data_IF_737002017047
#
_entry.id   IF_737002017047
#
_cell.length_a   1.000
_cell.length_b   1.000
_cell.length_c   1.000
_cell.angle_alpha   90.00
_cell.angle_beta   90.00
_cell.angle_gamma   90.00
#
_symmetry.space_group_name_H-M   'P 1'
#
loop_
_entity.id
_entity.type
_entity.pdbx_description
1 polymer ?
#
# COMPACT_ATOMS: atom_id res chain seq x y z
N UNK A 1 2.40 10.25 15.00
CA UNK A 1 1.96 8.89 14.68
C UNK A 1 0.29 8.78 14.89
N UNK A 2 -0.01 8.89 13.41
CA UNK A 2 -1.37 8.67 13.71
C UNK A 2 -1.73 7.31 13.91
N UNK A 3 -2.30 6.82 15.23
CA UNK A 3 -1.73 5.41 16.31
C UNK A 3 -2.88 4.28 14.73
N UNK A 4 -3.98 4.65 14.24
CA UNK A 4 -4.17 4.15 13.64
C UNK A 4 -3.42 3.57 12.09
N UNK A 5 -2.57 4.52 11.77
CA UNK A 5 -1.90 4.05 10.22
C UNK A 5 -0.47 3.15 10.92
N UNK A 6 -0.16 3.24 12.42
CA UNK A 6 1.17 2.26 12.75
C UNK A 6 0.34 0.95 13.01
N UNK A 7 -1.09 0.61 13.47
CA UNK A 7 -1.56 -0.33 13.52
C UNK A 7 -1.83 -0.75 12.61
N UNK A 8 -2.29 -0.56 11.85
CA UNK A 8 -2.37 -0.74 10.20
C UNK A 8 -1.42 -1.74 9.18
N UNK A 9 -0.10 -0.83 9.96
CA UNK A 9 0.60 -1.23 8.97
C UNK A 9 1.67 -2.59 9.93
N UNK A 10 1.72 -2.40 10.94
CA UNK A 10 1.98 -3.79 12.25
C UNK A 10 1.04 -4.93 11.40
N UNK A 11 -0.13 -4.75 11.42
CA UNK A 11 -0.98 -5.50 11.13
C UNK A 11 -0.61 -6.45 9.49
N UNK A 12 -0.62 -5.46 8.53
CA UNK A 12 -0.12 -5.61 6.73
C UNK A 12 1.12 -6.34 6.93
N UNK A 13 2.52 -6.00 7.82
CA UNK A 13 3.34 -6.64 7.96
C UNK A 13 3.15 -8.12 9.12
N UNK A 14 2.76 -8.00 9.67
CA UNK A 14 2.30 -9.62 10.14
C UNK A 14 1.79 -10.64 8.62
N UNK A 15 0.90 -9.89 8.16
CA UNK A 15 0.18 -11.00 6.99
C UNK A 15 1.04 -11.00 5.24
N UNK A 16 2.34 -9.56 5.48
CA UNK A 16 3.24 -10.29 4.49
C UNK A 16 3.93 -11.42 4.81
N UNK A 17 4.14 -11.44 6.29
CA UNK A 17 5.29 -12.79 6.50
C UNK A 17 4.86 -13.92 6.40
N UNK A 18 3.67 -13.87 6.92
CA UNK A 18 2.63 -15.10 7.26
C UNK A 18 2.06 -15.92 5.69
N UNK A 19 1.87 -15.27 5.47
CA UNK A 19 0.82 -15.62 3.83
C UNK A 19 1.79 -15.95 2.67
N UNK A 20 2.04 -16.62 1.35
CA UNK A 20 2.36 -16.68 0.36
C UNK A 20 1.89 -16.54 -0.79
N UNK A 21 0.86 -16.06 -0.54
CA UNK A 21 -0.27 -15.61 -1.92
C UNK A 21 0.01 -14.07 -1.78
N UNK A 22 0.22 -13.62 -2.90
CA UNK A 22 0.32 -12.25 -3.19
C UNK A 22 -0.53 -11.54 -3.21
N UNK A 23 -1.84 -12.26 -3.69
CA UNK A 23 -3.40 -11.72 -3.97
C UNK A 23 -3.97 -11.70 -2.67
N UNK A 24 -3.53 -12.56 -1.47
CA UNK A 24 -4.28 -12.03 -0.16
C UNK A 24 -3.61 -11.18 0.99
N UNK A 25 -2.38 -11.12 0.22
CA UNK A 25 -1.56 -10.09 1.16
C UNK A 25 -1.86 -8.90 0.78
N UNK A 26 -2.22 -7.99 -0.43
CA UNK A 26 -2.73 -7.65 -0.99
C UNK A 26 -3.95 -7.25 -0.51
N UNK A 27 -4.69 -8.06 -0.83
CA UNK A 27 -6.48 -7.78 -0.30
C UNK A 27 -6.44 -7.74 1.67
N UNK A 28 -5.54 -8.32 2.10
CA UNK A 28 -5.14 -7.77 3.44
C UNK A 28 -4.43 -6.50 4.10
N UNK A 29 -3.83 -5.95 3.03
CA UNK A 29 -3.29 -4.62 3.41
C UNK A 29 -4.27 -3.58 2.91
N UNK A 30 -5.37 -3.93 1.97
CA UNK A 30 -6.57 -2.56 1.51
C UNK A 30 -7.50 -2.61 2.54
N UNK A 31 -7.33 -4.12 3.51
CA UNK A 31 -8.40 -4.35 4.45
C UNK A 31 -8.10 -3.97 5.74
N UNK A 32 -6.99 -3.46 5.71
CA UNK A 32 -5.75 -3.15 7.26
C UNK A 32 -6.18 -1.23 6.90
N UNK A 33 -5.79 -0.52 5.57
CA UNK A 33 -5.73 0.50 5.71
C UNK A 33 -6.59 1.56 5.11
N UNK A 34 -7.78 0.59 4.77
CA UNK A 34 -9.12 1.23 4.64
C UNK A 34 -9.81 2.00 6.09
N UNK A 35 -9.26 1.04 7.13
CA UNK A 35 -9.75 1.69 8.53
C UNK A 35 -9.25 2.82 8.92
N UNK A 36 -7.98 3.45 8.04
CA UNK A 36 -7.42 4.76 8.47
C UNK A 36 -7.95 5.80 8.56
N UNK A 37 -8.49 6.24 9.50
CA UNK A 37 -9.87 7.36 9.18
C UNK A 37 -9.38 8.81 8.43
N UNK A 38 -8.48 9.06 8.22
CA UNK A 38 -8.05 10.26 7.26
C UNK A 38 -7.56 9.81 5.95
N UNK A 39 -7.58 8.27 5.21
CA UNK A 39 -7.25 7.96 4.18
C UNK A 39 -8.92 8.00 3.55
N UNK A 40 -8.88 8.35 1.86
CA UNK A 40 -10.24 7.93 1.52
C UNK A 40 -10.18 6.84 0.64
N UNK A 41 -8.79 6.92 0.27
CA UNK A 41 -8.78 5.80 -1.18
C UNK A 41 -7.37 4.80 -0.50
N UNK A 42 -7.28 3.54 -1.16
CA UNK A 42 -5.41 3.26 -0.88
C UNK A 42 -5.95 1.90 -1.91
N UNK A 43 -4.77 1.93 -2.99
CA UNK A 43 -4.76 0.66 -4.07
C UNK A 43 -2.92 0.31 -4.05
N UNK A 44 -2.92 -0.63 -4.27
CA UNK A 44 -1.93 -1.66 -4.76
C UNK A 44 -1.80 -1.94 -6.35
N UNK A 45 -0.81 -1.13 -7.23
CA UNK A 45 -0.38 -1.87 -8.07
C UNK A 45 1.01 -2.31 -8.42
N UNK A 46 0.50 -3.02 -9.06
CA UNK A 46 2.19 -4.23 -9.04
C UNK A 46 2.34 -4.00 -10.82
N UNK A 47 3.62 -4.05 -10.94
CA UNK A 47 4.59 -4.20 -12.56
C UNK A 47 4.07 -5.32 -13.48
N UNK A 48 3.58 -5.01 -13.97
CA UNK A 48 3.18 -6.31 -15.05
C UNK A 48 3.84 -5.65 -16.58
N UNK A 49 5.12 -6.53 -17.21
CA UNK A 49 6.02 -5.72 -18.03
C UNK A 49 6.24 -4.31 -17.59
N UNK A 50 6.10 -3.40 -18.97
CA UNK A 50 5.78 -1.53 -18.87
C UNK A 50 5.02 -0.67 -17.86
N UNK A 51 3.78 -1.81 -17.97
CA UNK A 51 2.92 -0.89 -16.73
C UNK A 51 2.36 -1.51 -15.74
N UNK A 52 2.18 -0.67 -14.52
CA UNK A 52 1.66 -0.55 -13.39
C UNK A 52 -0.13 -1.39 -13.73
N UNK A 53 -0.49 -2.22 -12.76
CA UNK A 53 -1.47 -2.84 -13.19
C UNK A 53 -1.88 -2.83 -11.67
N UNK A 54 -3.54 -2.48 -11.44
CA UNK A 54 -4.33 -2.45 -10.33
C UNK A 54 -4.23 -4.01 -9.52
N UNK A 55 -4.15 -4.24 -8.16
CA UNK A 55 -3.90 -5.85 -8.13
C UNK A 55 -5.21 -5.42 -6.72
N UNK A 56 -5.17 -4.62 -5.82
CA UNK A 56 -6.08 -4.60 -4.92
C UNK A 56 -6.47 -2.68 -4.52
N UNK A 57 -7.34 -2.67 -4.10
CA UNK A 57 -7.96 -1.22 -3.78
C UNK A 57 -9.12 -1.54 -2.75
N UNK A 58 -9.18 -0.03 -2.09
CA UNK A 58 -10.68 0.28 -0.81
C UNK A 58 -11.84 -0.14 -1.53
N UNK A 59 -11.91 0.73 -3.29
CA UNK A 59 -13.05 0.80 -3.70
C UNK A 59 -12.60 0.88 -5.34
N UNK A 60 -13.84 0.36 -5.99
CA UNK A 60 -13.56 1.24 -7.22
C UNK A 60 -12.77 2.51 -8.07
N UNK A 61 -13.44 3.68 -7.42
CA UNK A 61 -13.04 4.90 -7.32
C UNK A 61 -13.01 5.44 -6.10
N UNK A 62 -12.21 6.91 -5.88
CA UNK A 62 -12.23 7.44 -5.04
C UNK A 62 -13.50 8.40 -4.64
N UNK A 63 -13.93 8.73 -3.49
CA UNK A 63 -15.33 8.94 -2.98
C UNK A 63 -15.32 10.93 -3.86
N UNK A 64 -14.22 11.16 -3.79
CA UNK A 64 -13.65 12.32 -4.25
C UNK A 64 -13.11 12.59 -5.34
N UNK A 65 -13.22 13.42 -6.06
CA UNK A 65 -12.24 14.18 -7.64
C UNK A 65 -11.10 14.01 -6.78
N UNK A 66 -10.09 12.92 -7.36
CA UNK A 66 -8.47 13.23 -7.13
C UNK A 66 -7.74 14.73 -6.99
N UNK A 67 -8.78 16.05 -8.02
CA UNK A 67 -7.94 16.90 -8.00
C UNK A 67 -8.21 17.75 -6.89
N UNK A 68 -9.05 17.49 -5.35
CA UNK A 68 -8.99 17.78 -4.39
C UNK A 68 -8.77 16.91 -3.57
N UNK A 69 -8.08 15.62 -3.76
CA UNK A 69 -7.05 14.76 -2.73
C UNK A 69 -5.32 15.28 -2.31
N UNK A 70 -4.60 14.88 -1.55
CA UNK A 70 -3.54 14.91 -1.09
C UNK A 70 -3.31 13.24 -1.48
N UNK A 71 -2.52 12.98 -2.64
CA UNK A 71 -1.66 11.58 -3.03
C UNK A 71 -0.30 11.62 -2.46
N UNK A 72 -0.29 10.27 -2.02
CA UNK A 72 0.95 9.46 -1.59
C UNK A 72 1.18 8.58 -2.69
N UNK A 73 2.29 8.44 -3.09
CA UNK A 73 2.75 7.23 -3.74
C UNK A 73 4.40 6.79 -3.10
N UNK A 74 4.32 4.98 -2.31
CA UNK A 74 4.89 4.89 -2.22
C UNK A 74 5.78 3.63 -2.92
N UNK A 75 6.67 3.48 -3.39
CA UNK A 75 7.52 1.99 -4.05
C UNK A 75 7.61 1.04 -3.48
N UNK A 76 7.03 0.12 -3.97
CA UNK A 76 7.31 -1.56 -3.62
C UNK A 76 8.42 -1.87 -4.30
N UNK A 77 9.45 -1.83 -3.20
CA UNK A 77 10.70 -2.42 -3.96
C UNK A 77 11.79 -3.19 -2.93
N UNK A 78 12.11 -4.40 -4.40
CA UNK A 78 13.79 -5.07 -3.88
C UNK A 78 14.86 -4.30 -3.99
N UNK A 79 15.87 -3.88 -3.06
CA UNK A 79 17.00 -3.01 -3.32
C UNK A 79 16.30 -2.22 -3.90
N UNK A 80 16.75 -1.76 -5.44
CA UNK A 80 16.80 -0.70 -6.10
C UNK A 80 15.43 -0.95 -7.55
N UNK A 81 15.28 -1.85 -7.18
CA UNK A 81 14.32 -2.39 -8.33
C UNK A 81 12.80 -2.40 -7.86
N UNK A 82 11.88 -1.31 -8.60
CA UNK A 82 10.66 -0.84 -8.48
C UNK A 82 10.03 -2.15 -8.84
N UNK A 83 8.58 -3.14 -8.17
CA UNK A 83 8.17 -4.43 -8.42
C UNK A 83 6.75 -3.30 -8.53
N UNK A 84 6.41 -2.68 -7.81
CA UNK A 84 4.72 -1.74 -8.10
C UNK A 84 4.89 -0.38 -7.02
N UNK A 85 4.00 -0.49 -6.29
CA UNK A 85 3.50 1.08 -5.82
C UNK A 85 2.23 0.48 -4.52
N UNK A 86 2.07 1.67 -4.18
CA UNK A 86 0.84 1.70 -3.05
C UNK A 86 0.49 3.08 -3.58
N UNK A 87 -0.87 3.24 -3.11
CA UNK A 87 -1.15 4.66 -3.82
C UNK A 87 -2.52 4.96 -2.54
N UNK A 88 -1.76 5.89 -2.23
CA UNK A 88 -3.00 6.99 -0.95
C UNK A 88 -3.19 7.72 -1.32
N UNK A 89 -4.88 8.44 -1.11
CA UNK A 89 -5.31 9.55 -1.31
C UNK A 89 -6.08 9.74 0.27
N UNK A 90 -5.55 11.22 0.68
CA UNK A 90 -6.36 11.09 2.01
C UNK A 90 -7.76 12.22 1.58
N UNK A 91 -8.28 12.21 2.71
CA UNK A 91 -9.26 12.52 2.73
C UNK A 91 -9.22 14.74 2.48
N UNK A 92 -10.50 15.03 1.76
CA UNK A 92 -10.39 17.01 1.59
C UNK A 92 -9.49 17.23 2.72
N UNK A 93 -8.67 18.41 2.62
CA UNK A 93 -8.09 19.10 3.82
C UNK A 93 -7.32 18.57 4.80
N UNK A 94 -6.64 17.18 4.54
CA UNK A 94 -5.97 16.63 5.62
C UNK A 94 -4.49 16.30 4.60
N UNK A 95 -3.79 17.07 5.78
CA UNK A 95 -2.67 16.87 5.14
C UNK A 95 -1.42 15.29 5.38
N UNK A 96 -0.94 15.01 4.31
CA UNK A 96 -0.22 13.61 4.55
C UNK A 96 0.77 13.67 6.03
N UNK A 97 0.90 13.02 7.60
CA UNK A 97 1.47 12.89 8.43
C UNK A 97 2.86 12.34 7.64
N UNK A 98 4.21 12.67 8.42
CA UNK A 98 5.42 12.07 7.78
C UNK A 98 5.10 10.68 8.25
N UNK A 99 4.91 10.28 10.18
CA UNK A 99 4.50 9.38 10.25
C UNK A 99 3.51 8.54 9.35
N UNK A 100 2.57 8.94 8.76
CA UNK A 100 1.84 8.18 7.59
C UNK A 100 2.99 7.57 6.55
N UNK A 101 3.66 8.33 5.99
CA UNK A 101 4.72 8.37 4.90
C UNK A 101 5.83 7.22 5.28
N UNK A 102 6.42 7.05 6.70
CA UNK A 102 7.42 6.52 7.04
C UNK A 102 6.23 4.72 7.35
N UNK A 103 5.41 4.61 7.54
CA UNK A 103 4.54 3.47 7.79
C UNK A 103 4.26 2.88 6.55
N UNK A 104 3.84 3.60 5.48
CA UNK A 104 3.67 3.11 4.41
C UNK A 104 4.81 2.39 3.85
N UNK A 105 5.70 3.31 3.31
CA UNK A 105 7.29 3.40 3.33
C UNK A 105 7.81 1.51 3.81
N UNK A 106 7.73 1.67 5.19
CA UNK A 106 8.41 0.26 5.63
C UNK A 106 7.43 -0.65 5.15
N UNK A 107 6.08 -0.90 4.92
CA UNK A 107 5.37 -1.70 4.58
C UNK A 107 5.49 -1.79 2.62
N UNK A 108 5.70 -1.39 2.04
CA UNK A 108 6.38 -1.09 1.12
C UNK A 108 7.66 -1.95 0.68
N UNK A 109 8.45 -1.59 1.31
CA UNK A 109 9.75 -2.19 1.36
C UNK A 109 9.43 -3.84 2.17
N UNK A 110 9.09 -3.97 3.13
CA UNK A 110 8.71 -5.36 3.60
C UNK A 110 7.98 -6.75 2.36
N UNK A 111 7.21 -5.72 1.34
CA UNK A 111 6.14 -6.45 0.81
C UNK A 111 7.17 -6.38 -0.38
N UNK A 112 8.02 -5.36 -0.97
CA UNK A 112 9.10 -5.80 -1.94
C UNK A 112 9.74 -7.35 -1.86
N UNK A 113 10.27 -7.23 -0.42
CA UNK A 113 10.95 -8.10 -0.37
C UNK A 113 10.19 -9.63 -0.34
N UNK A 114 9.11 -9.95 -0.35
CA UNK A 114 8.67 -10.79 0.01
C UNK A 114 8.13 -11.09 -1.34
N UNK A 115 7.69 -10.21 -2.55
CA UNK A 115 7.32 -10.35 -3.36
C UNK A 115 8.40 -11.07 -4.37
N UNK A 116 9.51 -10.24 -4.43
CA UNK A 116 10.85 -11.52 -4.85
C UNK A 116 11.35 -12.68 -4.10
N UNK A 117 10.91 -12.98 -2.74
CA UNK A 117 11.51 -14.36 -2.71
C UNK A 117 10.45 -15.37 -3.33
N UNK A 118 8.99 -14.54 -3.23
CA UNK A 118 7.82 -15.69 -4.20
C UNK A 118 8.06 -15.77 -5.57
N UNK A 119 8.77 -15.10 -6.03
CA UNK A 119 9.30 -15.13 -7.74
C UNK A 119 10.11 -15.80 -7.89
N UNK A 120 11.39 -15.79 -6.91
CA UNK A 120 12.61 -16.35 -6.94
C UNK A 120 12.17 -18.24 -6.21
N UNK A 121 11.13 -18.41 -5.53
CA UNK A 121 10.48 -19.57 -5.32
C UNK A 121 9.43 -20.53 -6.58
N UNK A 122 9.41 -19.80 -7.60
CA UNK A 122 8.31 -20.35 -8.78
C UNK A 122 9.33 -20.97 -9.70
#
# INVERSE_FOLDING_TARGET
MATSTAIASLETLVAIHRSNNPDEIYAQLISNFKRVPHFDWIGVYIKHGENMVRKAASSETPSVSPARLSIIQIPIREKKEVLGKITVMMKPSQLIDESDYLALMKTGEELGKKLALLDNSA
#
